data_IF_750938449045
#
_entry.id   IF_750938449045
#
_cell.length_a   1.000
_cell.length_b   1.000
_cell.length_c   1.000
_cell.angle_alpha   90.00
_cell.angle_beta   90.00
_cell.angle_gamma   90.00
#
_symmetry.space_group_name_H-M   'P 1'
#
loop_
_entity.id
_entity.type
_entity.pdbx_description
1 polymer ?
#
# COMPACT_ATOMS: atom_id res chain seq x y z
N UNK A 1 20.72 -15.24 25.93
CA UNK A 1 20.31 -14.08 25.45
C UNK A 1 21.84 -13.61 24.39
N UNK A 2 22.54 -13.79 24.64
CA UNK A 2 23.98 -13.21 23.97
C UNK A 2 23.75 -13.57 22.32
N UNK A 3 23.76 -14.80 21.58
CA UNK A 3 22.62 -15.28 20.79
C UNK A 3 21.88 -14.58 19.96
N UNK A 4 20.43 -14.45 20.64
CA UNK A 4 19.61 -13.34 20.12
C UNK A 4 19.89 -12.54 19.60
N UNK A 5 20.79 -11.46 20.55
CA UNK A 5 21.54 -10.09 20.26
C UNK A 5 21.97 -9.98 19.43
N UNK A 6 23.14 -11.10 19.17
CA UNK A 6 24.20 -11.10 17.82
C UNK A 6 23.01 -11.42 16.72
N UNK A 7 22.23 -11.80 16.69
CA UNK A 7 21.36 -12.54 15.56
C UNK A 7 20.33 -11.36 15.27
N UNK A 8 19.87 -10.65 16.26
CA UNK A 8 19.17 -8.81 16.06
C UNK A 8 19.95 -8.28 15.21
N UNK A 9 21.12 -7.59 15.49
CA UNK A 9 22.25 -7.35 15.56
C UNK A 9 23.05 -7.37 14.06
N UNK A 10 22.67 -8.44 13.39
CA UNK A 10 22.93 -8.90 11.51
C UNK A 10 21.61 -8.60 10.91
N UNK A 11 20.15 -8.71 11.65
CA UNK A 11 19.45 -8.83 10.90
C UNK A 11 18.91 -7.14 10.47
N UNK A 12 19.41 -6.16 11.52
CA UNK A 12 19.23 -4.96 12.28
C UNK A 12 20.64 -4.22 10.66
N UNK A 13 21.82 -4.67 10.49
CA UNK A 13 22.60 -4.21 9.60
C UNK A 13 22.54 -4.36 8.08
N UNK A 14 21.74 -5.73 7.92
CA UNK A 14 21.38 -6.04 6.47
C UNK A 14 20.26 -5.01 6.37
N UNK A 15 18.76 -4.82 7.20
CA UNK A 15 17.40 -4.10 7.34
C UNK A 15 17.75 -2.59 6.75
N UNK A 16 18.48 -2.10 7.58
CA UNK A 16 18.57 -0.58 7.68
C UNK A 16 19.17 0.12 6.58
N UNK A 17 20.26 0.02 6.06
CA UNK A 17 20.67 0.49 4.06
C UNK A 17 19.34 0.28 3.19
N UNK A 18 18.84 -0.91 3.29
CA UNK A 18 17.56 -1.16 2.53
C UNK A 18 16.83 -0.44 2.75
N UNK A 19 16.21 -0.10 4.26
CA UNK A 19 15.13 0.51 4.36
C UNK A 19 15.42 2.41 4.40
N UNK A 20 17.04 2.34 4.67
CA UNK A 20 17.00 4.32 4.12
C UNK A 20 17.22 3.94 2.80
N UNK A 21 17.57 3.14 1.82
CA UNK A 21 17.46 3.37 0.60
C UNK A 21 15.90 3.67 -0.03
N UNK A 22 15.03 2.41 0.76
CA UNK A 22 13.58 2.64 0.32
C UNK A 22 12.82 3.84 0.30
N UNK A 23 13.45 4.65 1.78
CA UNK A 23 13.18 5.63 2.49
C UNK A 23 13.26 7.29 1.22
N UNK A 24 14.30 7.23 0.67
CA UNK A 24 15.44 8.01 0.24
C UNK A 24 14.40 7.69 -1.34
N UNK A 25 14.23 6.91 -1.85
CA UNK A 25 13.19 6.62 -3.16
C UNK A 25 11.70 6.98 -2.93
N UNK A 26 11.06 6.79 -1.86
CA UNK A 26 9.62 6.65 -1.39
C UNK A 26 9.67 8.48 -1.72
N UNK A 27 11.13 9.33 -1.02
CA UNK A 27 10.72 10.94 -0.51
C UNK A 27 11.14 11.15 -2.07
N UNK A 28 11.35 10.91 -3.25
CA UNK A 28 11.49 11.19 -4.35
C UNK A 28 10.30 11.03 -5.50
N UNK A 29 9.34 9.79 -5.19
CA UNK A 29 8.90 9.06 -6.33
C UNK A 29 7.27 9.88 -5.75
N UNK A 30 7.21 9.57 -4.17
CA UNK A 30 5.52 10.36 -3.50
C UNK A 30 5.00 11.60 -4.28
N UNK A 31 5.88 12.57 -4.12
CA UNK A 31 5.38 13.93 -4.46
C UNK A 31 4.95 13.60 -5.84
N UNK A 32 5.94 12.84 -6.96
CA UNK A 32 5.15 13.03 -8.35
C UNK A 32 4.21 12.30 -8.58
N UNK A 33 3.62 10.56 -7.77
CA UNK A 33 2.83 10.20 -7.77
C UNK A 33 1.47 10.97 -7.61
N UNK A 34 1.38 11.66 -6.26
CA UNK A 34 0.42 12.11 -5.35
C UNK A 34 -0.05 13.23 -6.75
N UNK A 35 0.64 13.79 -7.57
CA UNK A 35 -0.14 14.61 -8.44
C UNK A 35 -0.92 13.81 -9.47
N UNK A 36 -0.67 12.86 -9.64
CA UNK A 36 -1.59 12.13 -11.07
C UNK A 36 -1.77 11.22 -10.61
N UNK A 37 -2.57 11.03 -9.22
CA UNK A 37 -3.17 10.00 -8.86
C UNK A 37 -4.99 10.30 -9.29
N UNK A 38 -5.70 11.56 -9.57
CA UNK A 38 -7.06 11.85 -9.64
C UNK A 38 -6.99 11.45 -11.04
N UNK A 39 -5.83 11.88 -11.96
CA UNK A 39 -6.12 11.64 -13.03
C UNK A 39 -6.09 10.31 -13.60
N UNK A 40 -5.95 9.22 -13.19
CA UNK A 40 -5.87 7.87 -13.50
C UNK A 40 -7.00 7.48 -13.56
N UNK A 41 -7.89 7.68 -12.54
CA UNK A 41 -8.97 7.30 -12.08
C UNK A 41 -10.03 7.64 -13.33
N UNK A 42 -11.34 6.04 -14.20
CA UNK A 42 -11.60 6.60 -15.20
C UNK A 42 -13.09 6.81 -15.09
N UNK A 43 -13.62 6.84 -13.48
CA UNK A 43 -14.80 6.94 -13.77
C UNK A 43 -15.77 5.55 -13.98
N UNK A 44 -14.88 4.55 -13.91
CA UNK A 44 -15.59 3.06 -14.10
C UNK A 44 -15.34 2.57 -13.17
N UNK A 45 -16.66 1.90 -12.39
CA UNK A 45 -17.16 1.24 -11.58
C UNK A 45 -16.07 -0.04 -11.37
N UNK A 46 -15.72 -0.38 -12.17
CA UNK A 46 -15.44 -1.92 -11.85
C UNK A 46 -13.64 -1.89 -12.16
N UNK A 47 -13.15 -0.80 -12.76
CA UNK A 47 -11.98 -0.63 -12.86
C UNK A 47 -11.73 0.47 -12.01
N UNK A 48 -11.71 1.46 -11.37
CA UNK A 48 -11.24 2.05 -10.61
C UNK A 48 -10.78 1.62 -9.33
N UNK A 49 -11.86 0.57 -8.74
CA UNK A 49 -11.08 -0.06 -7.46
C UNK A 49 -9.32 -1.00 -7.39
N UNK A 50 -9.48 -1.33 -9.24
CA UNK A 50 -8.28 -2.03 -9.40
C UNK A 50 -7.21 -1.26 -9.65
N UNK A 51 -7.47 0.04 -10.12
CA UNK A 51 -6.50 1.34 -10.17
C UNK A 51 -5.99 1.75 -8.82
N UNK A 52 -7.23 2.02 -8.73
CA UNK A 52 -6.84 2.06 -6.68
C UNK A 52 -5.76 1.57 -5.61
N UNK A 53 -5.78 0.03 -5.79
CA UNK A 53 -5.34 -0.89 -5.41
C UNK A 53 -4.18 -0.75 -5.63
N UNK A 54 -3.80 -1.05 -7.34
CA UNK A 54 -2.25 -0.89 -7.82
C UNK A 54 -1.82 0.27 -7.30
N UNK A 55 -2.22 1.94 -7.03
CA UNK A 55 -2.16 3.14 -6.73
C UNK A 55 -1.40 3.13 -5.35
N UNK A 56 -2.29 2.57 -4.77
CA UNK A 56 -2.15 2.26 -2.99
C UNK A 56 -0.90 1.13 -2.58
N UNK A 57 -0.65 0.36 -3.37
CA UNK A 57 0.13 -1.00 -3.45
C UNK A 57 1.55 -0.30 -3.81
N UNK A 58 1.52 0.52 -4.65
CA UNK A 58 3.42 1.68 -4.92
C UNK A 58 3.69 2.80 -4.29
N UNK A 59 2.29 2.88 -3.59
CA UNK A 59 2.24 4.34 -2.37
C UNK A 59 2.95 4.07 -1.46
N UNK A 60 3.78 4.56 -0.76
CA UNK A 60 4.39 4.51 0.66
C UNK A 60 4.28 5.48 1.13
N UNK A 61 4.10 5.23 2.83
CA UNK A 61 3.94 6.42 3.76
C UNK A 61 3.36 5.59 5.06
N UNK A 62 3.10 6.33 6.23
CA UNK A 62 2.49 6.45 7.28
C UNK A 62 1.11 6.34 6.54
N UNK A 63 0.12 5.29 7.51
CA UNK A 63 -1.22 5.14 7.30
C UNK A 63 -2.23 6.40 7.26
N UNK A 64 -1.69 7.11 7.98
CA UNK A 64 -2.03 8.52 8.12
C UNK A 64 -2.06 9.50 6.80
N UNK A 65 -0.95 9.53 6.23
CA UNK A 65 -1.34 9.78 4.83
C UNK A 65 -2.20 8.75 3.33
N UNK A 66 -2.24 8.28 3.62
CA UNK A 66 -3.49 7.26 3.10
C UNK A 66 -4.62 7.81 3.10
N UNK A 67 -4.81 7.95 4.50
CA UNK A 67 -6.27 9.20 4.21
C UNK A 67 -6.30 10.30 3.53
N UNK A 68 -5.37 10.99 3.88
CA UNK A 68 -5.20 12.59 3.56
C UNK A 68 -5.72 12.43 2.03
N UNK A 69 -4.47 11.41 1.05
CA UNK A 69 -5.02 11.40 -0.11
C UNK A 69 -6.17 10.81 -0.37
N UNK A 70 -6.83 9.91 0.11
CA UNK A 70 -8.14 9.28 0.01
C UNK A 70 -9.30 10.20 0.16
N UNK A 71 -8.78 10.98 0.97
CA UNK A 71 -10.09 12.48 1.09
C UNK A 71 -10.14 13.33 0.04
N UNK A 72 -8.90 13.76 -0.37
CA UNK A 72 -8.41 14.48 -2.03
C UNK A 72 -9.10 13.76 -3.12
N UNK A 73 -8.75 12.18 -3.19
CA UNK A 73 -9.55 11.76 -4.16
C UNK A 73 -10.87 11.92 -3.93
N UNK A 74 -11.47 12.02 -3.17
CA UNK A 74 -12.87 11.95 -2.93
C UNK A 74 -13.38 13.26 -3.41
N UNK A 75 -12.67 14.30 -3.13
CA UNK A 75 -12.83 15.51 -3.82
C UNK A 75 -13.07 16.12 -4.77
N UNK A 76 -12.20 15.15 -5.46
CA UNK A 76 -12.28 15.59 -6.84
C UNK A 76 -13.16 14.24 -7.69
N UNK A 77 -14.09 13.65 -7.18
CA UNK A 77 -14.93 12.84 -7.51
C UNK A 77 -14.51 10.75 -8.09
N UNK A 78 -13.76 10.58 -7.30
CA UNK A 78 -13.11 9.50 -7.29
C UNK A 78 -14.31 8.71 -6.60
N UNK A 79 -14.70 7.25 -6.80
CA UNK A 79 -15.36 6.54 -6.52
C UNK A 79 -14.91 5.93 -4.58
N UNK A 80 -15.85 5.95 -3.46
CA UNK A 80 -15.30 5.81 -2.82
C UNK A 80 -14.97 4.15 -2.40
N UNK A 81 -15.69 2.98 -3.74
CA UNK A 81 -14.94 1.79 -3.62
C UNK A 81 -13.63 2.02 -3.77
N UNK A 82 -13.02 3.10 -4.81
CA UNK A 82 -12.03 2.97 -5.50
C UNK A 82 -10.57 3.45 -4.25
N UNK A 83 -11.35 4.53 -3.66
CA UNK A 83 -10.69 5.47 -2.93
C UNK A 83 -10.53 4.17 -1.31
N UNK A 84 -11.78 3.34 -1.36
CA UNK A 84 -11.17 2.76 -0.03
C UNK A 84 -10.26 1.45 -0.37
N UNK A 85 -10.34 1.09 -1.82
CA UNK A 85 -9.28 -0.21 -2.25
C UNK A 85 -7.99 0.52 -1.97
N UNK A 86 -7.91 1.46 -2.48
CA UNK A 86 -6.30 2.50 -2.90
C UNK A 86 -5.60 2.79 -1.36
N UNK A 87 -6.42 3.14 -0.36
CA UNK A 87 -6.26 3.27 1.57
C UNK A 87 -5.51 1.83 1.55
N UNK A 88 -6.62 1.23 1.62
CA UNK A 88 -6.35 -0.73 2.30
C UNK A 88 -5.20 -1.03 1.61
N UNK A 89 -4.84 -0.59 0.42
CA UNK A 89 -3.57 -1.68 -0.39
C UNK A 89 -2.89 -0.36 0.21
N UNK A 90 -2.86 0.49 0.26
CA UNK A 90 -1.48 1.67 0.58
C UNK A 90 -1.24 1.14 1.97
N UNK A 91 -2.03 0.54 3.26
CA UNK A 91 -1.22 0.05 4.35
C UNK A 91 -1.19 -1.67 4.41
N UNK A 92 -1.47 -2.24 3.31
CA UNK A 92 -1.32 -3.81 3.18
C UNK A 92 -0.50 -4.26 2.57
N UNK A 93 -0.67 -3.60 1.45
CA UNK A 93 0.66 -4.09 0.01
C UNK A 93 1.55 -3.05 0.40
N UNK A 94 2.79 -4.04 0.72
CA UNK A 94 4.38 -3.12 0.55
C UNK A 94 4.82 -3.58 -0.39
N UNK A 95 4.97 -3.41 -1.56
CA UNK A 95 5.64 -3.22 -2.91
C UNK A 95 7.19 -2.85 -2.84
N UNK A 96 7.26 -1.68 -2.36
CA UNK A 96 8.27 -0.86 -2.19
C UNK A 96 8.88 -1.70 -0.86
N UNK A 97 8.43 -2.28 0.51
CA UNK A 97 9.54 -3.08 1.45
C UNK A 97 9.66 -4.66 1.00
N UNK A 98 9.11 -4.59 -0.23
CA UNK A 98 9.29 -6.63 -1.11
C UNK A 98 11.03 -6.29 -0.92
N UNK A 99 11.59 -5.50 -1.00
CA UNK A 99 13.42 -6.22 -1.13
C UNK A 99 13.74 -6.66 0.59
N UNK A 100 13.18 -5.75 1.63
CA UNK A 100 13.36 -6.13 3.04
C UNK A 100 12.48 -7.31 3.36
N UNK A 101 11.11 -7.65 3.07
CA UNK A 101 10.25 -8.92 3.01
C UNK A 101 11.54 -9.94 2.65
N UNK A 102 11.86 -10.04 1.24
CA UNK A 102 12.85 -10.92 0.40
C UNK A 102 14.03 -10.96 1.41
N UNK A 103 14.64 -10.73 1.96
CA UNK A 103 15.71 -10.63 2.56
C UNK A 103 15.87 -11.00 4.14
N UNK A 104 14.92 -10.47 4.65
CA UNK A 104 14.07 -11.20 6.21
C UNK A 104 13.47 -12.62 5.85
N UNK A 105 12.54 -13.06 4.95
CA UNK A 105 11.25 -13.86 5.09
C UNK A 105 11.69 -14.76 4.35
N UNK A 106 12.19 -14.16 2.85
CA UNK A 106 12.01 -15.24 1.78
C UNK A 106 11.52 -15.09 0.56
N UNK A 107 12.00 -14.72 -0.35
CA UNK A 107 11.04 -14.73 -1.82
C UNK A 107 9.40 -14.95 -1.74
N UNK A 108 9.70 -16.20 -1.33
CA UNK A 108 8.17 -16.94 -1.95
C UNK A 108 7.15 -16.35 -0.78
N UNK A 109 7.50 -16.25 0.36
CA UNK A 109 6.49 -15.45 1.92
C UNK A 109 6.44 -14.42 0.55
N UNK A 110 7.74 -13.11 0.55
CA UNK A 110 7.07 -11.96 0.25
C UNK A 110 5.86 -11.78 -0.87
N UNK A 111 6.15 -12.32 -2.31
CA UNK A 111 5.26 -12.76 -2.61
C UNK A 111 3.63 -12.68 -2.46
N UNK A 112 4.15 -14.15 -2.22
CA UNK A 112 2.30 -14.56 -1.64
C UNK A 112 1.48 -13.47 -0.87
N UNK A 113 2.55 -12.92 0.51
CA UNK A 113 1.65 -11.99 1.63
C UNK A 113 1.15 -10.58 0.35
N UNK A 114 1.98 -10.50 -0.74
CA UNK A 114 1.06 -9.31 -1.12
C UNK A 114 0.80 -9.62 -1.64
N UNK A 115 0.79 -10.54 -2.99
CA UNK A 115 0.04 -11.07 -3.60
C UNK A 115 -1.70 -11.15 -3.01
N UNK A 116 -1.70 -11.83 -1.83
CA UNK A 116 -2.81 -12.10 -0.72
C UNK A 116 -3.38 -10.50 -0.24
N UNK A 117 -2.25 -9.52 0.39
CA UNK A 117 -3.13 -8.81 0.47
C UNK A 117 -4.08 -7.34 -0.54
N UNK A 118 -3.28 -7.56 -2.03
CA UNK A 118 -3.72 -6.91 -2.95
C UNK A 118 -5.34 -7.80 -3.26
N UNK A 119 -5.39 -8.90 -3.16
CA UNK A 119 -6.56 -9.20 -3.39
C UNK A 119 -7.69 -9.09 -2.55
N UNK A 120 -7.20 -8.92 -0.99
CA UNK A 120 -8.02 -8.58 -0.35
C UNK A 120 -8.43 -7.51 0.18
N UNK A 121 -7.73 -6.18 -0.32
CA UNK A 121 -7.82 -5.00 -0.15
C UNK A 121 -8.88 -4.63 -1.65
N UNK A 122 -9.40 -5.27 -2.08
CA UNK A 122 -10.35 -4.95 -3.37
C UNK A 122 -11.28 -5.52 -2.65
N UNK A 123 -11.24 -6.88 -2.06
CA UNK A 123 -12.53 -7.78 -1.44
C UNK A 123 -13.19 -6.94 0.04
N UNK A 124 -12.09 -6.55 0.34
CA UNK A 124 -13.03 -5.72 1.60
C UNK A 124 -13.38 -4.23 1.61
N UNK A 125 -13.07 -3.30 0.29
CA UNK A 125 -13.30 -2.59 -0.54
C UNK A 125 -14.80 -2.25 -0.76
N UNK A 126 -15.07 -3.56 -1.39
CA UNK A 126 -16.38 -4.35 -2.28
C UNK A 126 -17.01 -4.71 -0.50
N UNK A 127 -16.98 -4.99 0.46
CA UNK A 127 -17.32 -5.49 1.50
C UNK A 127 -18.04 -4.20 2.21
N UNK A 128 -17.15 -3.57 2.30
CA UNK A 128 -16.90 -1.91 3.00
C UNK A 128 -18.52 -1.00 2.29
N UNK A 129 -18.82 -1.11 1.17
CA UNK A 129 -19.49 -0.38 0.17
C UNK A 129 -20.45 -0.98 0.64
N UNK A 130 -21.04 -2.54 0.50
CA UNK A 130 -22.30 -2.75 0.97
C UNK A 130 -22.77 -2.70 1.95
N UNK A 131 -22.01 -3.32 2.99
CA UNK A 131 -21.91 -2.74 4.18
C UNK A 131 -22.76 -1.34 4.58
N UNK A 132 -22.12 -0.30 4.51
CA UNK A 132 -22.36 1.23 3.99
C UNK A 132 -23.49 1.15 3.52
N UNK A 133 -24.10 0.81 1.96
CA UNK A 133 -25.06 0.93 1.66
C UNK A 133 -26.59 0.06 2.61
N UNK A 134 -26.27 -0.69 3.52
CA UNK A 134 -27.05 -1.82 4.24
C UNK A 134 -26.88 -0.70 5.33
N UNK A 135 -26.58 -0.33 5.88
CA UNK A 135 -26.51 1.01 7.37
C UNK A 135 -27.15 2.13 7.19
N UNK A 136 -26.96 2.72 5.92
CA UNK A 136 -27.66 4.03 4.80
C UNK A 136 -28.03 4.01 4.31
#
# INVERSE_FOLDING_TARGET
>A
MKKAFQKTLETLKISLPIIIGILMLISIINPLFEKYYPKIFTGNYFIDPLIGAVAGSISFGIPIASYVTGGELLKEGVSLLAVTAFILAWSTVGVMFMPLEISNLGKKFAIWRNSLNFISSIIIAILTIITLKIIL
#
